data_IF_038029240339
#
_entry.id   IF_038029240339
#
_cell.length_a   1.000
_cell.length_b   1.000
_cell.length_c   1.000
_cell.angle_alpha   90.00
_cell.angle_beta   90.00
_cell.angle_gamma   90.00
#
_symmetry.space_group_name_H-M   'P 1'
#
loop_
_entity.id
_entity.type
_entity.pdbx_description
1 polymer ?
#
# COMPACT_ATOMS: atom_id res chain seq x y z
N UNK A 1 -3.54 -5.71 -1.25
CA UNK A 1 -3.90 -6.14 -0.04
C UNK A 1 -4.47 -5.53 1.06
N UNK A 2 -4.80 -5.53 1.85
CA UNK A 2 -6.07 -4.95 3.06
C UNK A 2 -5.80 -5.61 4.13
N UNK A 3 -5.16 -4.73 5.22
CA UNK A 3 -4.72 -4.94 6.36
C UNK A 3 -5.49 -4.21 7.21
N UNK A 4 -6.10 -5.04 8.37
CA UNK A 4 -7.28 -4.69 9.31
C UNK A 4 -6.03 -4.99 10.41
N UNK A 5 -6.66 -4.11 11.67
CA UNK A 5 -5.73 -3.69 13.12
C UNK A 5 -6.68 -3.17 14.21
N UNK A 6 -6.55 -3.75 14.98
CA UNK A 6 -7.77 -2.68 16.19
C UNK A 6 -6.63 -1.91 16.73
N UNK A 7 -6.88 -0.61 16.83
CA UNK A 7 -5.94 0.47 17.32
C UNK A 7 -6.62 1.08 18.86
N UNK A 8 -5.50 0.58 19.67
CA UNK A 8 -5.88 0.38 20.79
C UNK A 8 -4.97 0.71 22.06
N UNK A 9 -3.70 1.43 21.23
CA UNK A 9 -2.73 2.42 22.56
C UNK A 9 -2.18 3.53 21.46
N UNK A 10 -1.58 4.72 22.21
CA UNK A 10 -1.38 5.72 21.02
C UNK A 10 -0.65 5.88 20.34
N UNK A 11 0.26 5.08 20.23
CA UNK A 11 1.51 4.07 19.12
C UNK A 11 0.68 4.05 17.82
N UNK A 12 -0.28 3.12 18.10
CA UNK A 12 -1.42 2.58 17.24
C UNK A 12 -2.13 3.78 16.29
N UNK A 13 -2.58 4.54 16.84
CA UNK A 13 -3.32 6.03 16.56
C UNK A 13 -2.28 7.07 15.52
N UNK A 14 -1.03 6.78 16.33
CA UNK A 14 -0.19 7.71 15.69
C UNK A 14 0.55 7.37 14.34
N UNK A 15 0.74 5.55 14.74
CA UNK A 15 1.10 5.26 13.26
C UNK A 15 0.17 4.81 12.17
N UNK A 16 -1.16 5.03 12.73
CA UNK A 16 -2.32 5.36 11.52
C UNK A 16 -2.58 6.24 10.97
N UNK A 17 -2.32 7.72 11.50
CA UNK A 17 -2.48 8.90 10.97
C UNK A 17 -1.24 8.99 10.06
N UNK A 18 -0.08 8.30 10.31
CA UNK A 18 1.29 8.90 9.53
C UNK A 18 0.90 7.88 8.15
N UNK A 19 0.39 7.04 8.26
CA UNK A 19 0.74 5.62 7.12
C UNK A 19 -1.39 6.28 6.35
N UNK A 20 -1.69 7.06 6.63
CA UNK A 20 -2.97 7.32 6.18
C UNK A 20 -4.03 6.14 6.38
N UNK A 21 -4.03 5.68 7.36
CA UNK A 21 -5.09 4.77 7.42
C UNK A 21 -6.67 5.12 7.46
N UNK A 22 -7.37 4.69 6.83
CA UNK A 22 -9.33 4.34 6.91
C UNK A 22 -9.55 3.75 8.67
N UNK A 23 -10.43 4.33 9.38
CA UNK A 23 -10.62 3.87 10.05
C UNK A 23 -12.64 3.96 10.37
N UNK A 24 -12.94 2.84 11.06
CA UNK A 24 -14.12 2.43 11.80
C UNK A 24 -14.28 2.90 13.33
N UNK A 25 -15.18 3.43 13.88
CA UNK A 25 -15.68 3.47 15.03
C UNK A 25 -16.49 2.88 15.43
N UNK A 26 -16.58 1.96 17.00
CA UNK A 26 -17.90 1.24 17.06
C UNK A 26 -17.55 1.53 18.90
N UNK A 27 -18.98 2.12 19.46
CA UNK A 27 -18.85 2.14 20.85
C UNK A 27 -20.69 1.16 20.93
N UNK A 28 -20.20 0.50 22.37
CA UNK A 28 -21.32 -0.57 22.46
C UNK A 28 -21.69 -1.77 21.51
N UNK A 29 -20.94 -2.08 20.98
CA UNK A 29 -21.04 -2.75 19.94
C UNK A 29 -21.37 -2.41 18.46
N UNK A 30 -21.95 -1.31 18.46
CA UNK A 30 -22.85 -0.42 17.42
C UNK A 30 -21.67 0.77 16.57
N UNK A 31 -21.45 -0.04 15.29
CA UNK A 31 -20.51 1.09 14.28
C UNK A 31 -21.29 2.50 14.03
N UNK A 32 -20.44 3.46 14.36
CA UNK A 32 -20.61 4.73 14.35
C UNK A 32 -20.25 5.49 13.45
N UNK A 33 -18.92 5.23 12.61
CA UNK A 33 -18.26 5.97 11.59
C UNK A 33 -17.96 4.87 10.86
N UNK A 34 -17.67 4.60 9.57
CA UNK A 34 -16.47 3.73 8.89
C UNK A 34 -15.78 4.35 7.53
N UNK A 35 -14.68 4.40 7.52
CA UNK A 35 -13.86 4.27 6.08
C UNK A 35 -13.25 5.95 5.97
N UNK A 36 -12.87 6.52 7.34
CA UNK A 36 -12.84 7.60 6.99
C UNK A 36 -11.36 7.85 7.77
N UNK A 37 -10.56 9.06 6.90
CA UNK A 37 -9.04 9.11 7.55
C UNK A 37 -9.11 9.63 9.44
N UNK A 38 -8.08 9.14 10.07
CA UNK A 38 -8.26 9.49 11.27
C UNK A 38 -6.93 10.99 11.46
N UNK A 39 -6.86 11.67 12.76
CA UNK A 39 -6.39 12.63 12.83
C UNK A 39 -6.34 12.63 14.01
N UNK A 40 -4.85 13.16 14.95
CA UNK A 40 -5.09 12.86 16.58
C UNK A 40 -5.08 14.12 16.52
N UNK A 41 -5.81 14.64 17.46
CA UNK A 41 -6.72 15.92 17.95
C UNK A 41 -5.67 15.93 19.90
N UNK A 42 -5.27 15.20 20.88
CA UNK A 42 -4.29 15.28 21.65
C UNK A 42 -4.18 13.28 22.02
N UNK A 43 -3.40 13.57 23.27
CA UNK A 43 -3.19 11.95 23.62
C UNK A 43 -4.25 11.02 23.65
N UNK A 44 -5.69 11.45 23.87
CA UNK A 44 -6.75 10.35 24.52
C UNK A 44 -7.51 10.48 23.69
N UNK A 45 -7.33 11.66 22.81
CA UNK A 45 -8.77 11.71 21.61
C UNK A 45 -8.79 11.82 20.42
N UNK A 46 -9.20 11.29 19.27
CA UNK A 46 -9.15 11.15 17.96
C UNK A 46 -10.18 12.07 17.32
N UNK A 47 -9.93 12.82 16.27
CA UNK A 47 -11.04 13.40 15.17
C UNK A 47 -11.27 12.30 13.89
N UNK A 48 -12.41 11.86 13.75
CA UNK A 48 -12.84 10.65 12.74
C UNK A 48 -14.04 11.78 11.81
N UNK A 49 -13.57 12.03 10.67
CA UNK A 49 -14.69 12.73 9.87
C UNK A 49 -15.55 14.23 10.31
N UNK A 50 -14.67 14.71 11.33
CA UNK A 50 -15.07 16.09 11.83
C UNK A 50 -15.74 15.87 13.17
N UNK A 51 -15.68 14.37 13.70
CA UNK A 51 -16.38 13.93 15.03
C UNK A 51 -14.93 13.48 15.87
N UNK A 52 -15.16 14.06 17.21
CA UNK A 52 -13.87 13.84 18.24
C UNK A 52 -14.71 12.82 19.31
N UNK A 53 -13.46 11.84 19.32
CA UNK A 53 -13.77 10.20 19.91
C UNK A 53 -12.95 10.35 21.02
N UNK A 54 -13.28 10.03 21.92
CA UNK A 54 -12.21 9.23 23.17
C UNK A 54 -11.96 8.06 23.21
N UNK A 55 -10.26 7.84 22.81
CA UNK A 55 -10.04 6.50 22.60
C UNK A 55 -9.96 5.23 23.41
N UNK A 56 -10.51 5.68 25.07
CA UNK A 56 -11.02 4.51 26.08
C UNK A 56 -12.17 4.15 25.99
N UNK A 57 -13.37 5.26 25.17
CA UNK A 57 -14.53 4.81 25.23
C UNK A 57 -15.00 4.29 24.12
N UNK A 58 -14.23 3.65 22.98
CA UNK A 58 -14.58 3.98 21.74
C UNK A 58 -13.46 2.48 21.38
N UNK A 59 -14.04 1.32 20.49
CA UNK A 59 -13.16 0.50 19.68
C UNK A 59 -12.96 0.90 18.23
N UNK A 60 -11.65 0.77 18.40
CA UNK A 60 -11.57 1.30 16.33
C UNK A 60 -10.56 0.26 15.54
N UNK A 61 -11.01 0.13 14.72
CA UNK A 61 -10.33 -1.08 13.40
C UNK A 61 -9.72 0.08 12.46
N UNK A 62 -8.39 0.01 12.45
CA UNK A 62 -7.83 0.42 11.23
C UNK A 62 -7.91 -0.21 10.17
N UNK A 63 -7.67 0.24 8.90
CA UNK A 63 -7.98 -0.11 7.51
C UNK A 63 -6.38 0.31 6.40
N UNK A 64 -5.87 -0.35 6.14
CA UNK A 64 -4.80 0.05 5.37
C UNK A 64 -4.49 -0.43 4.41
N UNK A 65 -4.96 0.03 2.61
CA UNK A 65 -4.38 -0.70 1.42
C UNK A 65 -3.21 -0.64 1.26
N UNK A 66 -2.56 -1.90 1.43
CA UNK A 66 -1.04 -1.85 0.85
C UNK A 66 -0.88 -2.36 -0.86
N UNK A 67 -0.38 -1.20 -1.45
CA UNK A 67 -0.21 -1.30 -2.63
C UNK A 67 0.60 -2.76 -3.44
N UNK A 68 0.03 -3.75 -4.10
CA UNK A 68 0.96 -5.10 -4.15
C UNK A 68 1.82 -4.51 -4.65
N UNK A 69 3.64 -4.47 -4.60
CA UNK A 69 4.61 -4.72 -5.26
C UNK A 69 4.49 -5.46 -6.25
N UNK A 70 4.14 -5.28 -7.51
CA UNK A 70 4.39 -6.60 -8.75
C UNK A 70 5.99 -6.32 -8.73
N UNK A 71 6.55 -7.21 -8.21
CA UNK A 71 7.71 -8.08 -8.37
C UNK A 71 8.84 -6.96 -8.99
N UNK A 72 9.43 -6.48 -8.53
CA UNK A 72 10.43 -5.55 -9.07
C UNK A 72 11.65 -6.64 -9.24
N UNK A 73 11.40 -8.04 -9.81
CA UNK A 73 12.21 -8.93 -10.55
C UNK A 73 12.38 -9.39 -11.89
N UNK A 74 12.70 -8.39 -12.61
CA UNK A 74 12.25 -8.05 -13.96
C UNK A 74 13.22 -7.36 -14.18
N UNK A 75 14.56 -7.13 -13.66
CA UNK A 75 15.66 -5.91 -13.84
C UNK A 75 17.20 -7.23 -13.65
N UNK A 76 17.23 -8.51 -13.47
CA UNK A 76 18.27 -9.57 -13.52
C UNK A 76 18.04 -10.54 -15.08
N UNK A 77 16.93 -10.09 -15.61
CA UNK A 77 17.72 -10.67 -16.60
C UNK A 77 18.63 -10.79 -17.59
N UNK A 78 19.89 -11.85 -17.96
CA UNK A 78 20.98 -11.61 -18.34
C UNK A 78 20.58 -11.09 -19.64
N UNK A 79 21.35 -9.83 -20.25
CA UNK A 79 21.85 -9.24 -21.15
C UNK A 79 22.21 -10.34 -22.03
N UNK A 80 21.91 -11.37 -22.77
CA UNK A 80 22.21 -11.78 -23.44
C UNK A 80 22.73 -11.30 -25.19
N UNK A 81 24.01 -10.84 -25.12
CA UNK A 81 24.79 -10.51 -26.11
C UNK A 81 24.33 -11.24 -27.17
N UNK A 82 23.69 -10.42 -28.09
CA UNK A 82 23.45 -11.36 -29.92
C UNK A 82 24.61 -11.39 -30.40
N UNK A 83 25.27 -12.63 -30.27
CA UNK A 83 26.13 -12.69 -31.67
C UNK A 83 25.59 -12.29 -32.75
N UNK A 84 26.19 -11.24 -33.50
CA UNK A 84 26.25 -10.97 -35.17
C UNK A 84 26.51 -11.89 -36.15
N UNK A 85 25.50 -12.64 -36.61
CA UNK A 85 25.86 -13.74 -37.47
C UNK A 85 26.88 -12.80 -38.86
N UNK A 86 27.92 -13.48 -39.18
CA UNK A 86 28.08 -12.45 -40.29
C UNK A 86 27.47 -13.01 -41.75
N UNK A 87 27.63 -11.86 -42.64
CA UNK A 87 26.74 -12.01 -44.07
C UNK A 87 27.60 -13.15 -45.21
N UNK A 88 26.78 -14.07 -45.34
CA UNK A 88 27.07 -15.07 -46.06
C UNK A 88 27.12 -14.32 -47.36
N UNK A 89 28.97 -14.90 -47.96
CA UNK A 89 29.54 -14.58 -49.34
C UNK A 89 28.67 -15.37 -50.33
N UNK A 90 28.20 -14.36 -51.38
CA UNK A 90 27.37 -14.85 -52.58
C UNK A 90 28.33 -14.81 -53.87
N UNK A 91 29.64 -15.92 -53.75
CA UNK A 91 30.06 -15.91 -55.18
C UNK A 91 28.66 -17.20 -56.31
N UNK A 92 28.70 -16.55 -57.29
CA UNK A 92 28.02 -16.72 -58.80
C UNK A 92 28.17 -15.83 -59.86
N UNK A 93 29.24 -15.40 -60.24
CA UNK A 93 29.34 -15.93 -61.72
C UNK A 93 28.24 -16.46 -62.58
N UNK A 94 28.09 -15.49 -63.32
CA UNK A 94 27.71 -16.08 -65.08
C UNK A 94 28.42 -14.93 -65.87
N UNK A 95 28.97 -15.51 -67.14
CA UNK A 95 29.02 -14.75 -68.08
C UNK A 95 27.77 -14.59 -68.94
N UNK A 96 27.74 -13.73 -69.43
CA UNK A 96 27.23 -13.35 -71.44
C UNK A 96 26.84 -12.85 -71.66
#
# INVERSE_FOLDING_TARGET
MLVLRLLSEPAHFQQAVEEKWTVSVYKDSRLLVSGYPIEMFNRDTVKIAGTYFFMEECKFEGCRIVPQQRAMIEALAPRVRRRKLPPSSRNQASDS
#
